data_IF_109687272323
#
_entry.id   IF_109687272323
#
_cell.length_a   1.000
_cell.length_b   1.000
_cell.length_c   1.000
_cell.angle_alpha   90.00
_cell.angle_beta   90.00
_cell.angle_gamma   90.00
#
_symmetry.space_group_name_H-M   'P 1'
#
loop_
_entity.id
_entity.type
_entity.pdbx_description
1 polymer ?
#
# COMPACT_ATOMS: atom_id res chain seq x y z
N UNK A 1 14.40 -9.81 -31.53
CA UNK A 1 15.79 -10.51 -30.32
C UNK A 1 15.03 -11.07 -29.10
N UNK A 2 14.86 -12.27 -28.76
CA UNK A 2 14.70 -12.87 -27.41
C UNK A 2 15.12 -11.83 -26.09
N UNK A 3 14.44 -11.21 -25.54
CA UNK A 3 14.62 -10.22 -24.14
C UNK A 3 15.06 -11.28 -22.96
N UNK A 4 16.34 -11.63 -22.56
CA UNK A 4 16.66 -12.82 -22.06
C UNK A 4 15.39 -12.84 -21.02
N UNK A 5 14.76 -13.91 -19.97
CA UNK A 5 13.73 -14.25 -18.74
C UNK A 5 14.55 -13.37 -17.60
N UNK A 6 15.94 -13.30 -17.32
CA UNK A 6 16.53 -12.18 -16.30
C UNK A 6 16.12 -10.92 -16.74
N UNK A 7 16.36 -10.15 -17.97
CA UNK A 7 16.19 -9.08 -18.78
C UNK A 7 14.03 -8.35 -18.48
N UNK A 8 14.00 -9.36 -18.50
CA UNK A 8 12.11 -9.48 -18.35
C UNK A 8 12.21 -9.00 -16.56
N UNK A 9 12.78 -9.77 -15.53
CA UNK A 9 12.02 -9.70 -14.26
C UNK A 9 12.74 -8.58 -14.16
N UNK A 10 14.11 -8.21 -14.49
CA UNK A 10 14.32 -6.60 -14.26
C UNK A 10 14.13 -5.57 -15.11
N UNK A 11 12.73 -5.67 -15.77
CA UNK A 11 12.23 -4.98 -16.30
C UNK A 11 10.82 -4.76 -15.78
N UNK A 12 10.29 -5.95 -15.05
CA UNK A 12 9.51 -5.26 -14.02
C UNK A 12 9.62 -4.67 -12.89
N UNK A 13 10.64 -4.55 -12.25
CA UNK A 13 11.25 -3.24 -11.00
C UNK A 13 11.24 -1.87 -11.94
N UNK A 14 11.65 -1.70 -13.09
CA UNK A 14 11.71 -0.31 -13.41
C UNK A 14 10.70 0.34 -13.25
N UNK A 15 9.37 -0.44 -13.71
CA UNK A 15 7.59 0.01 -13.47
C UNK A 15 7.55 0.46 -12.08
N UNK A 16 7.95 -0.74 -11.09
CA UNK A 16 7.64 -1.52 -10.30
C UNK A 16 7.85 0.63 -9.09
N UNK A 17 9.22 0.44 -9.22
CA UNK A 17 10.10 1.91 -8.54
C UNK A 17 9.17 3.11 -9.39
N UNK A 18 9.41 3.23 -10.16
CA UNK A 18 8.42 4.22 -10.73
C UNK A 18 6.86 4.65 -10.35
N UNK A 19 6.06 3.45 -10.43
CA UNK A 19 4.82 3.75 -10.30
C UNK A 19 4.72 3.68 -9.10
N UNK A 20 5.78 4.01 -7.71
CA UNK A 20 5.57 4.25 -6.63
C UNK A 20 6.67 5.20 -6.25
N UNK A 21 6.91 6.06 -7.07
CA UNK A 21 6.99 7.68 -6.55
C UNK A 21 8.90 7.56 -5.43
N UNK A 22 9.46 6.63 -6.06
CA UNK A 22 10.56 6.32 -4.55
C UNK A 22 11.35 7.33 -5.31
N UNK A 23 12.18 7.37 -4.01
CA UNK A 23 13.32 8.91 -4.58
C UNK A 23 14.75 8.06 -5.46
N UNK A 24 14.77 9.41 -6.27
CA UNK A 24 15.20 9.29 -7.62
C UNK A 24 16.77 8.40 -7.86
N UNK A 25 17.09 8.58 -6.53
CA UNK A 25 18.48 8.50 -6.19
C UNK A 25 19.02 7.29 -5.51
N UNK A 26 17.77 6.01 -5.53
CA UNK A 26 17.66 4.80 -4.74
C UNK A 26 17.36 4.08 -5.81
N UNK A 27 16.86 4.26 -7.15
CA UNK A 27 16.59 3.53 -8.37
C UNK A 27 18.09 3.21 -9.07
N UNK A 28 18.86 3.81 -8.94
CA UNK A 28 20.57 3.20 -8.71
C UNK A 28 21.32 2.42 -7.83
N UNK A 29 20.86 2.88 -6.93
CA UNK A 29 22.00 2.02 -5.95
C UNK A 29 21.96 -0.02 -6.05
N UNK A 30 20.38 -0.35 -6.12
CA UNK A 30 20.10 -1.86 -6.42
C UNK A 30 20.93 -1.85 -8.21
N UNK A 31 21.23 -1.25 -8.49
CA UNK A 31 22.18 -1.40 -10.17
C UNK A 31 23.44 -1.60 -9.92
N UNK A 32 24.49 -1.49 -8.67
CA UNK A 32 25.66 -1.56 -9.58
C UNK A 32 26.17 -2.99 -9.08
N UNK A 33 25.49 -3.79 -9.69
CA UNK A 33 26.15 -5.46 -9.68
C UNK A 33 26.82 -5.51 -10.99
N UNK A 34 27.90 -5.69 -11.34
CA UNK A 34 28.71 -5.88 -12.03
C UNK A 34 28.73 -6.01 -13.72
N UNK A 35 27.58 -6.30 -14.26
CA UNK A 35 27.08 -7.06 -15.80
C UNK A 35 27.19 -5.54 -16.67
N UNK A 36 27.03 -4.45 -16.03
CA UNK A 36 26.54 -2.88 -17.48
C UNK A 36 27.86 -2.47 -17.47
N UNK A 37 29.21 -2.71 -16.87
CA UNK A 37 29.98 -1.92 -17.30
C UNK A 37 30.67 -1.93 -18.74
N UNK A 38 29.62 -3.12 -19.35
CA UNK A 38 30.12 -3.78 -20.91
C UNK A 38 29.76 -2.84 -21.90
N UNK A 39 28.27 -2.21 -21.78
CA UNK A 39 27.69 -1.29 -22.75
C UNK A 39 27.11 -0.47 -22.47
N UNK A 40 27.61 0.59 -22.58
CA UNK A 40 26.52 2.17 -22.61
C UNK A 40 25.79 2.59 -23.52
N UNK A 41 25.03 1.81 -24.45
CA UNK A 41 23.95 2.35 -24.94
C UNK A 41 22.70 3.01 -25.06
N UNK A 42 22.74 4.07 -25.49
CA UNK A 42 21.42 5.01 -26.03
C UNK A 42 19.76 4.04 -25.65
N UNK A 43 20.30 2.91 -26.86
CA UNK A 43 18.84 2.09 -25.95
C UNK A 43 18.43 2.08 -24.65
N UNK A 44 19.25 2.02 -23.55
CA UNK A 44 18.88 1.82 -22.55
C UNK A 44 17.83 2.98 -21.63
N UNK A 45 18.37 4.08 -22.18
CA UNK A 45 17.70 5.38 -21.88
C UNK A 45 16.19 5.29 -22.04
N UNK A 46 16.14 4.73 -23.38
CA UNK A 46 14.44 4.38 -24.10
C UNK A 46 14.22 3.77 -23.54
N UNK A 47 15.03 2.38 -23.26
CA UNK A 47 14.22 1.20 -23.21
C UNK A 47 13.39 1.66 -21.47
N UNK A 48 13.85 2.52 -20.40
CA UNK A 48 13.85 2.97 -19.49
C UNK A 48 12.60 3.92 -19.55
N UNK A 49 12.58 4.94 -20.23
CA UNK A 49 11.33 5.50 -20.60
C UNK A 49 10.31 5.14 -21.58
N UNK A 50 10.21 3.96 -22.17
CA UNK A 50 9.18 3.19 -22.91
C UNK A 50 8.85 1.89 -21.47
N UNK A 51 9.20 1.97 -20.45
CA UNK A 51 8.57 1.27 -19.68
C UNK A 51 8.33 1.90 -18.36
N UNK A 52 8.72 2.82 -18.29
CA UNK A 52 8.38 4.03 -17.04
C UNK A 52 6.68 4.73 -17.71
N UNK A 53 7.76 6.15 -18.50
CA UNK A 53 6.64 6.90 -18.87
C UNK A 53 5.35 6.25 -19.75
N UNK A 54 6.11 5.54 -20.80
CA UNK A 54 5.14 4.88 -21.64
C UNK A 54 4.80 3.75 -21.62
N UNK A 55 4.69 3.15 -20.52
CA UNK A 55 4.07 1.67 -19.88
C UNK A 55 2.51 2.00 -20.13
N UNK A 56 2.03 0.88 -20.27
CA UNK A 56 0.30 1.31 -20.64
C UNK A 56 -0.22 1.84 -19.22
N UNK A 57 0.45 1.22 -17.81
CA UNK A 57 -0.39 1.08 -16.17
C UNK A 57 0.11 2.70 -16.09
N UNK A 58 1.23 3.10 -16.51
CA UNK A 58 2.15 4.16 -16.41
C UNK A 58 0.63 5.64 -16.92
N UNK A 59 0.28 5.01 -18.33
CA UNK A 59 -0.28 6.08 -19.24
C UNK A 59 -1.96 6.03 -18.81
N UNK A 60 -2.29 4.74 -17.92
CA UNK A 60 -3.95 4.97 -17.21
C UNK A 60 -3.67 5.56 -16.17
N UNK A 61 -2.93 4.72 -15.24
CA UNK A 61 -2.33 5.54 -14.00
C UNK A 61 -1.33 6.50 -13.45
N UNK A 62 -0.97 7.56 -14.35
CA UNK A 62 -0.35 8.44 -14.03
C UNK A 62 0.38 8.99 -12.91
N UNK A 63 1.92 8.78 -12.53
CA UNK A 63 2.17 9.19 -11.03
C UNK A 63 1.78 10.98 -11.34
N UNK A 64 2.48 11.48 -10.09
CA UNK A 64 2.23 12.78 -10.02
C UNK A 64 2.99 13.75 -11.45
N UNK A 65 2.80 14.90 -11.59
CA UNK A 65 3.38 15.54 -12.87
C UNK A 65 4.80 16.03 -12.41
N UNK A 66 5.01 16.39 -11.42
CA UNK A 66 6.26 16.87 -10.90
C UNK A 66 7.61 16.07 -10.54
N UNK A 67 7.11 14.46 -10.17
CA UNK A 67 7.40 13.19 -10.24
C UNK A 67 8.07 12.74 -11.65
N UNK A 68 7.06 12.68 -12.95
CA UNK A 68 7.16 12.89 -14.29
C UNK A 68 8.26 13.89 -14.19
N UNK A 69 7.83 14.57 -14.41
CA UNK A 69 9.40 15.69 -15.08
C UNK A 69 10.67 15.44 -14.41
N UNK A 70 10.67 15.75 -12.49
CA UNK A 70 11.89 15.35 -12.20
C UNK A 70 12.76 14.09 -12.58
N UNK A 71 11.74 13.10 -12.68
CA UNK A 71 12.04 11.38 -13.39
C UNK A 71 12.93 11.59 -14.81
N UNK A 72 12.00 12.05 -15.81
CA UNK A 72 12.49 12.48 -17.20
C UNK A 72 13.68 13.50 -17.35
N UNK A 73 13.79 14.69 -16.45
CA UNK A 73 15.00 15.70 -15.86
C UNK A 73 16.40 14.70 -15.82
N UNK A 74 16.23 14.12 -14.95
CA UNK A 74 17.21 13.37 -14.39
C UNK A 74 17.57 12.13 -15.33
N UNK A 75 16.73 11.65 -16.10
CA UNK A 75 16.85 10.57 -17.10
C UNK A 75 18.03 11.25 -18.40
N UNK A 76 17.12 12.55 -18.91
CA UNK A 76 18.12 13.54 -19.72
C UNK A 76 19.25 13.38 -19.35
N UNK A 77 19.59 14.18 -17.99
CA UNK A 77 20.82 14.56 -17.46
C UNK A 77 21.62 13.62 -17.81
N UNK A 78 21.22 12.40 -16.88
CA UNK A 78 22.32 11.13 -17.11
C UNK A 78 22.75 10.38 -18.27
N UNK A 79 21.37 10.50 -19.77
CA UNK A 79 21.36 10.33 -20.43
C UNK A 79 22.78 11.16 -21.83
N UNK A 80 22.93 12.45 -21.43
CA UNK A 80 23.83 13.62 -21.52
C UNK A 80 25.14 13.25 -20.94
N UNK A 81 25.21 12.90 -20.06
CA UNK A 81 26.60 12.24 -19.53
C UNK A 81 26.93 11.03 -20.12
N UNK A 82 26.41 10.25 -20.17
CA UNK A 82 26.90 8.97 -21.14
C UNK A 82 27.17 9.15 -22.77
N UNK A 83 26.14 9.82 -23.03
CA UNK A 83 26.04 10.13 -24.62
C UNK A 83 26.31 11.58 -24.89
N UNK A 84 26.83 12.09 -25.67
CA UNK A 84 26.34 13.86 -26.08
C UNK A 84 25.49 13.86 -27.10
N UNK A 85 24.68 12.88 -27.79
CA UNK A 85 23.86 12.93 -28.63
C UNK A 85 22.63 13.33 -28.17
N UNK A 86 21.60 14.09 -27.66
CA UNK A 86 20.21 13.91 -27.40
C UNK A 86 18.99 13.15 -27.86
N UNK A 87 18.38 12.38 -27.20
CA UNK A 87 16.94 11.40 -27.26
C UNK A 87 16.34 12.20 -27.42
N UNK A 88 15.95 12.66 -28.72
CA UNK A 88 14.30 13.46 -28.91
C UNK A 88 12.98 12.62 -28.08
N UNK A 89 12.88 11.45 -28.48
CA UNK A 89 11.91 10.71 -27.36
C UNK A 89 11.96 11.01 -25.94
N UNK A 90 12.73 11.21 -25.22
CA UNK A 90 13.13 11.52 -23.87
C UNK A 90 12.70 13.40 -24.00
N UNK A 91 13.35 14.15 -24.48
CA UNK A 91 12.42 15.43 -24.55
C UNK A 91 10.65 15.92 -25.19
N UNK A 92 10.57 14.56 -26.00
CA UNK A 92 9.36 14.73 -26.10
C UNK A 92 8.16 14.26 -25.23
N UNK A 93 8.67 13.16 -24.26
CA UNK A 93 8.11 12.57 -23.16
C UNK A 93 7.98 13.58 -22.42
N UNK A 94 8.98 14.67 -21.86
CA UNK A 94 9.18 15.79 -21.16
C UNK A 94 8.58 17.07 -21.58
N UNK A 95 8.29 17.08 -22.62
CA UNK A 95 7.45 18.20 -23.27
C UNK A 95 5.89 17.90 -23.27
N UNK A 96 4.98 16.92 -23.26
CA UNK A 96 4.17 16.16 -22.87
C UNK A 96 4.13 16.12 -21.11
N UNK A 97 5.14 15.75 -20.07
CA UNK A 97 4.21 16.20 -18.59
C UNK A 97 4.44 17.86 -18.17
N UNK A 98 5.44 18.70 -19.39
CA UNK A 98 5.48 20.14 -18.69
C UNK A 98 4.35 20.80 -19.65
N UNK A 99 3.48 20.22 -20.35
CA UNK A 99 1.97 20.92 -20.87
C UNK A 99 1.13 20.24 -19.78
N UNK A 100 1.30 19.07 -18.61
CA UNK A 100 0.14 18.93 -17.89
C UNK A 100 0.08 19.98 -16.73
N UNK A 101 -1.07 19.30 -16.22
CA UNK A 101 -1.78 19.77 -14.73
C UNK A 101 -1.00 19.42 -13.58
N UNK A 102 -0.51 20.03 -12.77
CA UNK A 102 -0.92 19.47 -11.50
C UNK A 102 -1.86 19.68 -10.44
N UNK A 103 -1.84 18.27 -10.13
CA UNK A 103 -2.76 17.75 -9.07
C UNK A 103 -2.75 18.16 -7.72
N UNK A 104 -4.19 17.69 -6.92
CA UNK A 104 -3.50 17.74 -5.39
C UNK A 104 -3.10 16.42 -5.12
N UNK A 105 -3.97 15.45 -6.17
CA UNK A 105 -4.02 13.74 -6.20
C UNK A 105 -3.14 13.47 -7.07
N UNK A 106 -2.62 11.84 -6.87
CA UNK A 106 -2.09 11.53 -8.09
C UNK A 106 -1.94 9.83 -7.90
N UNK A 107 -1.96 8.97 -9.37
CA UNK A 107 -2.04 7.47 -8.73
C UNK A 107 -0.29 6.88 -8.33
N UNK A 108 -1.08 5.99 -7.36
CA UNK A 108 0.54 5.08 -7.32
C UNK A 108 -0.02 3.62 -7.62
N UNK A 109 1.20 2.86 -7.99
CA UNK A 109 0.62 1.55 -8.93
C UNK A 109 1.45 0.57 -7.91
N UNK A 110 0.89 -0.51 -7.91
CA UNK A 110 1.76 -1.68 -7.11
C UNK A 110 1.51 -2.34 -8.10
N UNK A 111 3.17 -3.57 -7.82
CA UNK A 111 3.22 -4.95 -8.65
C UNK A 111 2.70 -5.72 -7.58
N UNK A 112 2.02 -6.91 -8.02
CA UNK A 112 1.99 -8.23 -7.05
C UNK A 112 2.91 -9.19 -7.29
N UNK A 113 2.97 -10.22 -6.62
CA UNK A 113 3.73 -11.32 -7.14
C UNK A 113 3.18 -12.20 -7.91
N UNK A 114 1.79 -12.23 -8.05
CA UNK A 114 0.84 -12.71 -9.08
C UNK A 114 0.58 -12.58 -10.23
N UNK A 115 0.83 -11.11 -10.79
CA UNK A 115 1.26 -10.21 -11.85
C UNK A 115 0.22 -8.96 -12.09
N UNK A 116 -0.98 -9.15 -10.83
CA UNK A 116 -2.01 -8.29 -10.83
C UNK A 116 -0.89 -7.24 -10.78
N UNK A 117 -2.23 -6.01 -10.50
CA UNK A 117 -1.61 -4.59 -9.94
C UNK A 117 -2.96 -3.91 -9.24
N UNK A 118 -2.18 -3.18 -8.02
CA UNK A 118 -3.35 -2.42 -7.10
C UNK A 118 -2.54 -0.79 -7.85
N UNK A 119 -4.00 -0.38 -8.41
CA UNK A 119 -3.99 1.26 -8.65
C UNK A 119 -4.71 1.60 -7.64
N UNK A 120 -4.25 2.76 -6.83
CA UNK A 120 -4.27 3.65 -6.07
C UNK A 120 -4.58 5.47 -6.28
N UNK A 121 -5.58 6.26 -6.51
CA UNK A 121 -5.23 7.62 -6.29
C UNK A 121 -5.35 7.64 -4.68
N UNK A 122 -4.16 8.68 -4.98
CA UNK A 122 -3.45 9.16 -3.35
C UNK A 122 -3.47 10.78 -3.34
N UNK A 123 -3.76 11.21 -2.18
CA UNK A 123 -3.31 12.41 -2.46
C UNK A 123 -1.78 12.65 -2.26
N UNK A 124 -1.10 13.79 -2.86
CA UNK A 124 -0.01 14.09 -2.96
C UNK A 124 0.53 14.61 -1.48
N UNK A 125 -0.17 15.24 -0.83
CA UNK A 125 -0.26 15.67 0.39
C UNK A 125 -0.40 14.47 1.98
N UNK A 126 0.99 14.39 2.52
CA UNK A 126 0.70 13.25 3.27
C UNK A 126 -0.65 13.62 4.82
N UNK A 127 -0.66 15.01 4.96
CA UNK A 127 -2.01 15.29 5.63
C UNK A 127 -2.59 16.22 5.22
N UNK A 128 -3.95 15.85 4.54
CA UNK A 128 -4.81 16.66 3.58
C UNK A 128 -5.81 16.71 4.38
N UNK A 129 -7.09 17.55 4.25
CA UNK A 129 -8.25 17.74 4.92
C UNK A 129 -8.69 17.12 6.23
N UNK A 130 -7.93 17.19 7.23
CA UNK A 130 -7.92 17.01 8.46
C UNK A 130 -7.47 15.63 9.06
N UNK A 131 -7.51 14.81 7.39
CA UNK A 131 -7.09 13.37 7.74
C UNK A 131 -5.77 12.59 7.35
N UNK A 132 -4.93 11.58 8.07
CA UNK A 132 -3.92 10.98 7.00
C UNK A 132 -4.26 9.67 6.36
N UNK A 133 -6.25 9.54 5.95
CA UNK A 133 -6.00 8.52 5.43
C UNK A 133 -6.13 8.22 3.93
N UNK A 134 -5.49 9.60 3.61
CA UNK A 134 -5.69 9.49 1.71
C UNK A 134 -4.76 9.44 1.08
N UNK A 135 -3.68 8.60 2.11
CA UNK A 135 -2.33 8.11 1.83
C UNK A 135 -1.91 6.80 1.86
N UNK A 136 -0.91 5.73 1.61
CA UNK A 136 -0.91 4.79 2.05
C UNK A 136 0.52 4.99 2.68
N UNK A 137 0.56 4.25 4.05
CA UNK A 137 1.77 4.52 5.15
C UNK A 137 2.25 3.01 5.36
N UNK A 138 3.52 2.97 6.14
CA UNK A 138 4.12 1.75 5.55
C UNK A 138 3.91 1.10 6.31
N UNK A 139 3.13 0.86 7.21
CA UNK A 139 3.07 -0.53 8.29
C UNK A 139 1.65 -1.20 7.48
N UNK A 140 0.67 -0.20 6.62
CA UNK A 140 -0.04 -1.14 5.72
C UNK A 140 1.02 -1.81 4.33
N UNK A 141 1.51 -1.15 3.80
CA UNK A 141 2.77 -1.92 2.94
C UNK A 141 3.48 -3.39 3.38
N UNK A 142 3.78 -3.37 4.91
CA UNK A 142 4.63 -4.13 5.59
C UNK A 142 3.28 -5.45 5.86
N UNK A 143 1.85 -4.92 6.23
CA UNK A 143 0.80 -6.10 6.32
C UNK A 143 0.47 -6.48 5.12
N UNK A 144 0.54 -5.97 4.56
CA UNK A 144 0.16 -6.51 2.66
C UNK A 144 1.25 -7.43 2.50
N UNK A 145 2.50 -6.78 2.25
CA UNK A 145 3.90 -8.39 2.16
C UNK A 145 3.64 -9.56 3.19
N UNK A 146 3.48 -9.12 4.37
CA UNK A 146 2.90 -10.13 5.35
C UNK A 146 2.14 -11.33 4.89
N UNK A 147 1.08 -10.47 4.36
CA UNK A 147 -0.36 -11.49 4.15
C UNK A 147 -0.15 -11.98 2.65
N UNK A 148 0.65 -11.66 1.80
CA UNK A 148 1.29 -12.54 0.53
C UNK A 148 1.95 -13.61 1.33
N UNK A 149 2.94 -13.96 2.31
CA UNK A 149 3.31 -14.98 2.83
C UNK A 149 2.68 -15.92 3.53
N UNK A 150 1.35 -15.73 3.88
CA UNK A 150 0.41 -16.16 4.83
C UNK A 150 -0.98 -16.19 4.45
N UNK A 151 -0.90 -16.41 3.48
CA UNK A 151 -2.53 -16.09 2.29
C UNK A 151 -3.04 -17.00 3.44
N UNK A 152 -3.40 -18.22 3.58
CA UNK A 152 -3.89 -19.51 4.71
C UNK A 152 -4.52 -18.30 5.98
N UNK A 153 -3.98 -17.50 6.21
CA UNK A 153 -4.67 -16.63 7.08
C UNK A 153 -6.36 -16.01 6.55
N UNK A 154 -6.35 -15.82 5.37
CA UNK A 154 -6.98 -14.87 5.13
C UNK A 154 -8.20 -15.85 4.15
N UNK A 155 -7.68 -17.11 3.40
CA UNK A 155 -8.47 -17.71 2.61
C UNK A 155 -9.73 -17.80 3.04
N UNK A 156 -10.94 -18.05 2.30
CA UNK A 156 -12.15 -18.32 2.94
C UNK A 156 -12.65 -17.62 4.36
N UNK A 157 -11.96 -16.35 4.35
CA UNK A 157 -11.71 -15.48 5.85
C UNK A 157 -13.15 -14.48 5.31
N UNK A 158 -13.53 -14.03 6.43
CA UNK A 158 -14.76 -12.57 6.41
C UNK A 158 -14.01 -12.00 6.98
N UNK A 159 -13.17 -10.69 6.15
CA UNK A 159 -12.02 -10.27 6.96
C UNK A 159 -12.70 -8.67 7.55
N UNK A 160 -12.46 -7.94 8.20
CA UNK A 160 -12.77 -6.70 8.52
C UNK A 160 -11.39 -5.80 8.47
N UNK A 161 -11.05 -4.59 7.70
CA UNK A 161 -10.29 -3.60 8.14
C UNK A 161 -10.67 -2.49 9.01
N UNK A 162 -9.91 -1.98 10.00
CA UNK A 162 -9.79 -0.79 10.39
C UNK A 162 -9.23 0.03 10.39
N UNK A 163 -9.95 0.99 9.72
CA UNK A 163 -8.99 2.03 9.09
C UNK A 163 -8.12 2.06 8.25
N UNK A 164 -9.58 1.94 6.98
CA UNK A 164 -8.36 1.19 5.70
C UNK A 164 -7.85 2.46 4.98
N UNK A 165 -7.99 3.24 4.96
CA UNK A 165 -7.56 4.64 4.37
C UNK A 165 -7.88 4.57 3.17
N UNK A 166 -7.19 4.67 2.17
CA UNK A 166 -7.25 5.00 0.33
C UNK A 166 -7.22 2.92 -0.15
N UNK A 167 -7.22 2.16 1.11
CA UNK A 167 -7.35 0.88 0.53
C UNK A 167 -6.66 -0.22 0.07
N UNK A 168 -5.61 0.25 0.57
CA UNK A 168 -3.93 -0.40 -0.25
C UNK A 168 -4.04 -2.32 0.35
N UNK A 169 -3.58 -2.47 1.57
CA UNK A 169 -3.79 -3.40 2.27
C UNK A 169 -5.16 -4.21 1.90
N UNK A 170 -6.09 -4.11 2.07
CA UNK A 170 -7.61 -5.21 1.87
C UNK A 170 -7.78 -5.48 0.10
N UNK A 171 -7.26 -4.53 -0.56
CA UNK A 171 -7.15 -4.33 -2.27
C UNK A 171 -6.37 -5.56 -2.33
N UNK A 172 -4.79 -5.12 -1.55
CA UNK A 172 -3.57 -6.58 -1.72
C UNK A 172 -4.26 -7.74 -1.54
N UNK A 173 -4.82 -8.09 -0.47
CA UNK A 173 -5.41 -9.39 0.40
C UNK A 173 -6.78 -9.84 -0.89
N UNK A 174 -7.70 -9.32 -1.36
CA UNK A 174 -8.73 -9.44 -2.00
C UNK A 174 -7.71 -9.90 -2.99
N UNK A 175 -7.05 -9.31 -3.59
CA UNK A 175 -6.42 -10.08 -5.09
C UNK A 175 -5.38 -11.45 -4.59
N UNK A 176 -4.54 -11.24 -3.72
CA UNK A 176 -3.93 -12.37 -3.91
C UNK A 176 -3.91 -13.26 -2.42
N UNK A 177 -5.14 -13.49 -1.66
CA UNK A 177 -5.24 -14.49 -0.56
C UNK A 177 -6.39 -14.96 -0.38
N UNK A 178 -6.92 -14.31 -1.39
CA UNK A 178 -8.92 -15.28 -1.60
C UNK A 178 -9.97 -15.49 -0.36
N UNK A 179 -10.18 -14.37 -0.06
CA UNK A 179 -10.88 -14.34 1.22
C UNK A 179 -12.72 -14.28 0.65
N UNK A 180 -13.46 -15.21 1.50
CA UNK A 180 -15.00 -15.03 1.16
C UNK A 180 -15.44 -13.76 0.87
N UNK A 181 -14.88 -12.87 2.11
CA UNK A 181 -15.99 -11.32 2.16
C UNK A 181 -14.77 -10.41 3.29
N UNK A 182 -14.37 -9.26 2.12
CA UNK A 182 -14.06 -8.24 2.81
C UNK A 182 -14.56 -7.18 3.33
N UNK A 183 -14.29 -6.49 4.37
CA UNK A 183 -15.18 -5.13 4.63
C UNK A 183 -14.00 -4.33 5.28
N UNK A 184 -13.60 -3.24 4.29
CA UNK A 184 -13.00 -2.52 4.10
C UNK A 184 -14.52 -0.89 5.37
N UNK A 185 -13.26 -0.78 6.27
CA UNK A 185 -14.01 0.35 7.17
C UNK A 185 -13.12 1.45 7.27
N UNK A 186 -13.61 3.00 7.41
CA UNK A 186 -13.14 4.19 8.19
C UNK A 186 -14.33 5.16 8.72
N UNK A 187 -14.12 5.88 9.16
CA UNK A 187 -15.14 6.78 9.73
C UNK A 187 -15.00 7.86 9.12
N UNK A 188 -13.68 8.68 8.05
CA UNK A 188 -14.14 10.07 7.94
C UNK A 188 -14.78 10.13 6.34
N UNK A 189 -15.56 10.61 6.35
CA UNK A 189 -16.23 10.22 5.19
C UNK A 189 -15.35 10.95 3.51
N UNK A 190 -14.86 11.88 3.82
CA UNK A 190 -13.78 12.15 2.55
C UNK A 190 -13.17 10.59 1.69
N UNK A 191 -12.43 10.06 2.99
CA UNK A 191 -11.86 8.37 3.21
C UNK A 191 -12.29 8.00 2.55
N UNK A 192 -13.69 7.89 3.01
CA UNK A 192 -14.92 6.43 2.65
C UNK A 192 -15.22 6.82 0.87
N UNK A 193 -15.35 7.59 0.70
CA UNK A 193 -14.98 8.05 -0.91
C UNK A 193 -14.33 7.82 -1.47
N UNK A 194 -12.77 8.20 -0.86
CA UNK A 194 -12.13 7.59 -1.80
C UNK A 194 -11.78 5.93 -2.25
N UNK A 195 -11.85 5.88 -0.66
CA UNK A 195 -11.94 4.18 -0.51
C UNK A 195 -12.73 3.41 -1.75
N UNK A 196 -13.94 3.83 -1.48
CA UNK A 196 -14.99 3.28 -2.58
C UNK A 196 -14.25 3.59 -4.16
N UNK A 197 -13.86 4.46 -4.16
CA UNK A 197 -13.25 5.24 -6.20
C UNK A 197 -12.39 3.83 -6.17
N UNK A 198 -11.27 3.65 -5.37
CA UNK A 198 -10.52 2.79 -5.00
C UNK A 198 -10.41 1.59 -5.26
N UNK A 199 -11.45 1.24 -4.26
CA UNK A 199 -11.83 -0.75 -4.43
C UNK A 199 -12.53 -0.97 -6.08
N UNK A 200 -13.28 0.20 -6.13
CA UNK A 200 -14.33 -0.16 -7.73
C UNK A 200 -12.75 0.21 -8.67
N UNK A 201 -12.09 1.00 -8.56
CA UNK A 201 -11.48 1.06 -9.68
C UNK A 201 -9.57 -0.09 -9.97
N UNK A 202 -9.57 -0.91 -8.81
CA UNK A 202 -9.20 -1.98 -8.64
C UNK A 202 -10.55 -2.98 -9.09
N UNK A 203 -11.31 -2.95 -9.58
CA UNK A 203 -12.83 -4.05 -9.95
C UNK A 203 -12.81 -4.94 -8.97
N UNK A 204 -13.16 -4.37 -8.16
CA UNK A 204 -13.72 -5.52 -6.56
C UNK A 204 -15.01 -4.49 -6.71
N UNK A 205 -16.36 -5.51 -6.89
CA UNK A 205 -17.49 -5.20 -6.09
C UNK A 205 -18.08 -6.14 -5.28
N UNK A 206 -19.12 -6.13 -4.73
CA UNK A 206 -19.94 -7.14 -3.88
C UNK A 206 -20.45 -8.65 -4.81
N UNK A 207 -20.24 -7.97 -6.29
CA UNK A 207 -20.85 -9.15 -6.95
C UNK A 207 -19.79 -10.35 -7.40
N UNK A 208 -18.31 -9.83 -7.02
CA UNK A 208 -17.01 -10.26 -7.05
C UNK A 208 -16.69 -11.41 -6.32
N UNK A 209 -16.29 -12.54 -6.11
CA UNK A 209 -15.21 -13.15 -5.43
C UNK A 209 -14.26 -12.50 -5.13
N UNK A 210 -13.37 -12.23 -4.42
CA UNK A 210 -14.31 -11.61 -2.47
C UNK A 210 -15.48 -10.66 -2.69
N UNK A 211 -16.26 -11.43 -1.97
CA UNK A 211 -17.43 -9.71 -1.55
C UNK A 211 -16.82 -9.22 -1.11
N UNK A 212 -16.87 -7.85 -1.56
CA UNK A 212 -16.40 -6.35 -1.06
C UNK A 212 -17.01 -5.64 -0.64
N UNK A 213 -17.68 -5.22 0.56
CA UNK A 213 -17.98 -3.75 0.92
C UNK A 213 -17.36 -2.68 1.78
N UNK A 214 -18.04 -1.53 1.95
CA UNK A 214 -17.05 -0.41 2.36
C UNK A 214 -17.86 0.90 2.65
N UNK A 215 -17.72 0.04 4.46
CA UNK A 215 -19.05 0.51 5.68
C UNK A 215 -17.80 1.55 6.16
N UNK A 216 -19.42 2.53 6.79
CA UNK A 216 -18.43 3.48 7.93
C UNK A 216 -18.23 2.86 9.23
N UNK A 217 -17.88 2.67 9.78
CA UNK A 217 -17.14 2.33 11.64
C UNK A 217 -17.05 3.35 12.04
N UNK A 218 -17.46 4.20 12.76
CA UNK A 218 -17.31 4.79 14.07
C UNK A 218 -16.83 3.72 15.28
N UNK A 219 -15.92 3.78 15.94
CA UNK A 219 -15.25 3.05 16.83
C UNK A 219 -16.29 2.85 18.09
N UNK A 220 -16.11 4.60 18.55
CA UNK A 220 -17.22 5.03 19.70
C UNK A 220 -18.58 4.27 19.63
N UNK A 221 -19.00 4.39 18.53
CA UNK A 221 -20.60 4.28 18.69
C UNK A 221 -20.94 2.84 18.15
N UNK A 222 -20.22 2.19 17.16
CA UNK A 222 -20.44 0.85 16.74
C UNK A 222 -20.97 -0.08 18.01
N UNK A 223 -22.05 -0.64 17.85
CA UNK A 223 -22.94 -1.88 18.79
C UNK A 223 -21.98 -3.04 18.72
N UNK A 224 -22.56 -3.95 19.70
CA UNK A 224 -22.07 -5.59 19.41
C UNK A 224 -22.90 -5.94 18.15
N UNK A 225 -24.29 -6.05 18.31
CA UNK A 225 -25.20 -6.26 17.25
C UNK A 225 -24.47 -5.94 15.98
N UNK A 226 -24.15 -5.41 15.61
CA UNK A 226 -23.63 -4.38 14.30
C UNK A 226 -22.53 -5.32 13.79
N UNK A 227 -21.29 -5.53 15.06
CA UNK A 227 -20.70 -6.52 14.94
C UNK A 227 -20.61 -7.68 14.57
N UNK A 228 -21.54 -8.41 15.28
CA UNK A 228 -22.22 -9.51 15.28
C UNK A 228 -22.55 -10.06 13.53
N UNK A 229 -23.09 -8.62 13.01
CA UNK A 229 -24.20 -9.09 11.67
C UNK A 229 -22.69 -9.13 10.86
N UNK A 230 -21.80 -8.55 10.81
CA UNK A 230 -20.78 -8.43 10.10
C UNK A 230 -19.95 -9.87 9.56
N UNK A 231 -20.25 -11.07 10.89
CA UNK A 231 -19.91 -12.24 10.78
C UNK A 231 -18.37 -11.89 10.95
N UNK A 232 -17.42 -11.28 11.01
CA UNK A 232 -16.24 -11.59 10.92
C UNK A 232 -15.00 -11.99 11.96
N UNK A 233 -14.60 -13.23 11.04
CA UNK A 233 -13.09 -13.97 11.38
C UNK A 233 -11.82 -13.40 11.88
N UNK A 234 -11.66 -12.87 11.33
CA UNK A 234 -10.35 -11.78 11.01
C UNK A 234 -10.70 -10.35 11.06
N UNK A 235 -9.69 -9.70 12.10
CA UNK A 235 -9.67 -8.57 12.01
C UNK A 235 -8.33 -7.60 11.77
N UNK A 236 -8.13 -6.91 10.11
CA UNK A 236 -6.67 -5.96 10.59
C UNK A 236 -6.98 -4.89 10.96
N UNK A 237 -5.71 -4.27 11.39
CA UNK A 237 -5.89 -2.77 11.30
C UNK A 237 -3.93 -2.06 11.02
N UNK A 238 -3.88 -1.53 9.80
CA UNK A 238 -2.42 -1.20 9.74
C UNK A 238 -2.66 0.57 9.97
N UNK A 239 -1.48 1.06 10.70
CA UNK A 239 -1.00 2.15 11.02
C UNK A 239 -2.56 3.25 12.01
N UNK A 240 -3.46 2.34 12.45
CA UNK A 240 -4.70 2.66 13.62
C UNK A 240 -4.06 3.53 14.79
N UNK A 241 -2.68 3.57 15.13
CA UNK A 241 -2.19 3.79 16.55
C UNK A 241 -1.09 5.15 16.55
N UNK A 242 -1.98 6.10 16.40
CA UNK A 242 -1.26 7.51 15.74
C UNK A 242 -1.22 8.38 16.65
N UNK A 243 -2.55 8.47 17.34
CA UNK A 243 -2.31 9.36 18.72
C UNK A 243 -3.07 8.67 19.85
N UNK A 244 -2.91 9.42 20.95
CA UNK A 244 -3.12 8.86 22.33
C UNK A 244 -4.67 9.37 22.46
N UNK A 245 -5.58 10.09 21.59
CA UNK A 245 -7.07 9.91 22.13
C UNK A 245 -7.59 9.31 21.30
N UNK A 246 -7.24 8.22 20.24
CA UNK A 246 -7.82 7.21 19.60
C UNK A 246 -7.66 5.58 20.15
N UNK A 247 -6.64 5.48 21.24
CA UNK A 247 -6.32 4.27 21.78
C UNK A 247 -7.48 3.88 22.33
N UNK A 248 -8.01 4.52 23.29
CA UNK A 248 -9.38 4.31 24.14
C UNK A 248 -10.22 3.30 23.33
N UNK A 249 -10.63 4.88 22.48
CA UNK A 249 -11.78 3.98 21.05
C UNK A 249 -11.59 2.53 20.61
N UNK A 250 -9.95 2.51 20.23
CA UNK A 250 -9.51 1.53 19.69
C UNK A 250 -9.57 -0.20 20.70
N UNK A 251 -9.06 0.27 21.81
CA UNK A 251 -9.08 -0.73 22.63
C UNK A 251 -10.51 -1.08 23.28
N UNK A 252 -11.40 -0.06 23.33
CA UNK A 252 -12.82 -0.66 23.76
C UNK A 252 -13.72 -1.21 22.49
N UNK A 253 -13.56 -0.94 21.31
CA UNK A 253 -13.89 -1.39 19.98
C UNK A 253 -13.55 -3.60 19.66
N UNK A 254 -12.04 -3.13 19.96
CA UNK A 254 -11.25 -4.88 20.52
C UNK A 254 -11.68 -5.69 21.31
N UNK A 255 -12.41 -4.89 22.56
CA UNK A 255 -12.58 -5.68 23.84
C UNK A 255 -13.93 -5.94 23.02
N UNK A 256 -15.04 -5.06 22.40
CA UNK A 256 -16.39 -5.81 22.00
C UNK A 256 -16.00 -6.34 20.79
N UNK A 257 -15.56 -7.08 20.09
CA UNK A 257 -15.19 -7.78 19.03
C UNK A 257 -14.59 -8.87 19.25
N UNK A 258 -13.57 -9.19 20.77
CA UNK A 258 -12.89 -10.18 21.30
C UNK A 258 -14.07 -11.25 21.84
N UNK A 259 -15.07 -10.30 22.64
CA UNK A 259 -16.08 -10.48 23.38
C UNK A 259 -17.44 -11.54 22.67
N UNK A 260 -18.19 -10.87 21.40
CA UNK A 260 -19.08 -10.92 20.05
C UNK A 260 -18.94 -12.46 19.78
N UNK A 261 -18.13 -13.78 20.16
CA UNK A 261 -18.34 -14.54 18.96
C UNK A 261 -18.58 -15.66 19.73
N UNK A 262 -19.80 -16.38 19.58
CA UNK A 262 -20.18 -17.83 20.14
C UNK A 262 -19.32 -18.85 19.39
N UNK A 263 -18.72 -18.61 18.06
CA UNK A 263 -18.31 -19.71 17.35
C UNK A 263 -16.54 -19.24 17.68
N UNK A 264 -16.16 -19.08 18.24
CA UNK A 264 -14.46 -18.58 18.77
C UNK A 264 -14.27 -17.47 18.46
N UNK A 265 -13.33 -16.69 19.29
CA UNK A 265 -12.82 -15.16 18.87
C UNK A 265 -12.32 -15.07 17.48
N UNK A 266 -12.29 -13.83 16.71
CA UNK A 266 -11.74 -13.32 15.48
C UNK A 266 -10.21 -13.59 15.97
N UNK A 267 -9.51 -13.71 15.03
CA UNK A 267 -7.63 -13.48 14.57
C UNK A 267 -8.01 -11.64 14.59
N UNK A 268 -7.09 -11.39 15.83
CA UNK A 268 -6.65 -9.89 15.37
C UNK A 268 -5.44 -9.42 15.23
N UNK A 269 -5.13 -8.68 13.94
CA UNK A 269 -3.82 -8.49 13.64
C UNK A 269 -3.49 -7.00 13.81
N UNK A 270 -2.73 -6.30 14.24
CA UNK A 270 -2.92 -4.77 14.37
C UNK A 270 -1.11 -4.50 13.83
N UNK A 271 -1.00 -3.82 12.82
CA UNK A 271 0.50 -3.65 12.27
C UNK A 271 0.56 -1.80 12.58
N UNK A 272 1.48 -1.68 13.03
CA UNK A 272 2.04 0.07 13.55
C UNK A 272 3.24 0.50 13.16
N UNK A 273 4.08 1.40 12.51
CA UNK A 273 4.95 2.21 12.31
C UNK A 273 4.53 3.00 13.53
N UNK A 274 6.26 2.26 14.43
CA UNK A 274 6.12 3.07 15.42
C UNK A 274 6.87 5.01 15.19
N UNK A 275 6.45 6.01 15.43
CA UNK A 275 6.62 6.97 15.12
C UNK A 275 6.92 7.67 16.40
N UNK A 276 5.82 7.40 17.87
CA UNK A 276 5.99 7.76 18.97
C UNK A 276 5.97 6.43 19.98
N UNK A 277 7.11 6.30 20.41
CA UNK A 277 6.93 4.87 21.32
C UNK A 277 6.23 4.76 22.25
N UNK A 278 6.00 6.51 23.18
CA UNK A 278 5.15 6.38 24.18
C UNK A 278 3.69 6.33 24.37
N UNK A 279 3.07 6.49 22.80
CA UNK A 279 1.82 6.51 21.99
C UNK A 279 1.88 5.20 21.86
N UNK A 280 2.92 4.00 21.42
CA UNK A 280 2.37 2.63 20.85
C UNK A 280 2.64 1.84 22.35
N UNK A 281 3.49 2.32 23.60
CA UNK A 281 3.31 1.89 24.73
C UNK A 281 2.06 1.71 25.51
N UNK A 282 1.31 3.03 25.87
CA UNK A 282 0.37 3.54 26.41
C UNK A 282 -1.13 2.57 25.48
N UNK A 283 -0.82 2.04 24.33
CA UNK A 283 -1.81 1.39 23.53
C UNK A 283 -1.95 -0.12 24.04
N UNK A 284 -0.12 -0.70 24.21
CA UNK A 284 -0.16 -1.84 24.78
C UNK A 284 -0.79 -2.17 26.21
N UNK A 285 -0.52 -1.28 27.69
CA UNK A 285 -0.72 -1.00 28.54
C UNK A 285 -2.45 -1.11 28.61
N UNK A 286 -3.27 -0.54 27.91
CA UNK A 286 -4.67 -0.15 27.91
C UNK A 286 -4.82 -1.39 27.28
N UNK A 287 -4.43 -2.09 25.85
CA UNK A 287 -4.52 -3.87 25.79
C UNK A 287 -5.10 -4.41 27.17
N UNK A 288 -3.46 -4.29 27.73
CA UNK A 288 -3.66 -5.01 29.31
C UNK A 288 -4.43 -4.89 30.14
N UNK A 289 -5.01 -3.58 30.39
CA UNK A 289 -5.86 -2.81 31.57
C UNK A 289 -7.41 -3.39 31.05
N UNK A 290 -7.03 -3.72 29.59
CA UNK A 290 -8.50 -4.37 28.98
C UNK A 290 -8.22 -5.93 29.34
N UNK A 291 -7.84 -6.78 29.76
CA UNK A 291 -7.49 -7.79 29.88
C UNK A 291 -7.17 -9.07 28.20
N UNK A 292 -6.79 -7.58 27.47
CA UNK A 292 -6.29 -8.07 25.89
C UNK A 292 -4.85 -8.43 25.84
N UNK A 293 -4.64 -9.67 25.78
CA UNK A 293 -3.29 -9.98 25.56
C UNK A 293 -3.00 -10.20 24.01
N UNK A 294 -1.10 -9.51 24.07
CA UNK A 294 -0.65 -9.49 22.83
C UNK A 294 0.27 -10.44 22.48
N UNK A 295 0.84 -11.06 21.16
CA UNK A 295 2.11 -11.29 20.87
C UNK A 295 2.56 -10.89 20.13
N UNK A 296 3.76 -10.57 20.16
CA UNK A 296 4.60 -9.74 18.55
C UNK A 296 4.86 -10.76 17.36
N UNK A 297 4.41 -10.69 16.58
CA UNK A 297 4.83 -11.96 15.61
C UNK A 297 6.46 -11.15 14.59
N UNK A 298 6.91 -12.09 14.91
CA UNK A 298 8.68 -12.00 14.64
C UNK A 298 8.79 -12.57 12.95
N UNK A 299 10.03 -12.59 12.77
CA UNK A 299 10.09 -13.41 11.41
C UNK A 299 10.37 -12.68 10.39
N UNK A 300 11.31 -12.63 8.90
CA UNK A 300 11.60 -11.94 7.86
C UNK A 300 10.07 -12.08 7.30
N UNK A 301 9.83 -10.72 6.41
CA UNK A 301 8.79 -10.75 5.38
C UNK A 301 9.58 -10.83 4.05
N UNK A 302 8.28 -10.83 3.09
CA UNK A 302 8.92 -10.74 1.63
C UNK A 302 9.41 -9.10 1.49
N UNK A 303 10.22 -9.18 0.40
CA UNK A 303 10.53 -7.24 -0.15
C UNK A 303 9.52 -7.49 -1.57
N UNK A 304 8.33 -6.88 -1.10
CA UNK A 304 7.93 -6.27 -2.37
C UNK A 304 7.31 -5.47 -2.54
N UNK A 305 7.25 -4.43 -1.58
CA UNK A 305 6.56 -2.80 -1.76
C UNK A 305 7.97 -1.97 -1.55
N UNK A 306 8.06 -1.01 -1.77
CA UNK A 306 9.50 -0.09 -1.72
C UNK A 306 8.60 1.10 -0.38
N UNK A 307 9.28 1.01 0.32
CA UNK A 307 9.39 2.11 1.60
C UNK A 307 10.21 1.67 2.61
N UNK A 308 10.29 2.76 4.00
CA UNK A 308 11.65 2.84 3.96
C UNK A 308 11.91 1.64 5.38
N UNK A 309 13.10 0.93 5.06
CA UNK A 309 12.94 -0.58 5.87
C UNK A 309 13.67 -0.53 7.26
N UNK A 310 14.27 0.80 7.29
CA UNK A 310 14.63 1.31 8.78
C UNK A 310 13.49 1.72 9.74
N UNK A 311 12.47 1.90 9.11
CA UNK A 311 11.01 2.10 10.12
C UNK A 311 10.61 1.25 11.23
N UNK A 312 10.34 1.42 12.32
CA UNK A 312 10.29 0.48 13.02
C UNK A 312 8.83 -0.07 13.04
N UNK A 313 8.63 -1.16 12.68
CA UNK A 313 7.39 -1.73 12.23
C UNK A 313 7.15 -2.92 12.99
N UNK A 314 5.85 -2.87 13.79
CA UNK A 314 5.58 -3.85 14.71
C UNK A 314 4.44 -4.71 14.33
N UNK A 315 4.05 -5.62 14.42
CA UNK A 315 2.55 -6.75 14.04
C UNK A 315 2.41 -7.32 15.16
N UNK A 316 1.34 -7.09 15.91
CA UNK A 316 0.69 -7.85 16.81
C UNK A 316 -0.14 -8.55 16.53
N UNK A 317 -0.36 -9.68 17.34
CA UNK A 317 -2.03 -10.39 17.64
C UNK A 317 -2.76 -10.53 18.52
N UNK A 318 -4.03 -10.34 18.71
CA UNK A 318 -4.72 -10.01 20.02
C UNK A 318 -5.22 -11.39 20.37
N UNK A 319 -5.75 -11.49 21.50
CA UNK A 319 -6.21 -12.52 21.99
C UNK A 319 -6.88 -12.49 23.59
N UNK A 320 -7.59 -12.79 23.84
CA UNK A 320 -8.43 -13.32 25.50
C UNK A 320 -8.22 -14.39 26.03
#
# INVERSE_FOLDING_TARGET
MSVSKLAQERLGDYILKYCLLFEINIFYFTFHTTELRSKHSTKYFLLCCFQTCFHALCRKFPPSVNYRKRFLTELIRRQETVDHAPLDELYDALADVVGAEEKSECYKSYLLPCGDTVSLLENVALISEGTTGLVTWEAALYLAEWALDHQQVFTGRTILELGSGVGFTGITICRSCSPKKFIFSDCHTTVLEKLRDNVQLNGLTEKMSPAVSVEELDWMTVTKEQIKEMEVNTVIAADVVYHPDIVESLVKLLSKILSGSAEGAPKILICSTIRNSETYSGFKQQLEAAGISHHVITGPVRKVFPYNRDSFIEMITLYK
#
